data_IF_703548329184
#
_entry.id   IF_703548329184
#
_cell.length_a   1.000
_cell.length_b   1.000
_cell.length_c   1.000
_cell.angle_alpha   90.00
_cell.angle_beta   90.00
_cell.angle_gamma   90.00
#
_symmetry.space_group_name_H-M   'P 1'
#
loop_
_entity.id
_entity.type
_entity.pdbx_description
1 polymer ?
#
# COMPACT_ATOMS: atom_id res chain seq x y z
N UNK A 1 39.07 29.76 35.60
CA UNK A 1 39.26 29.09 34.77
C UNK A 1 39.52 27.81 34.52
N UNK A 2 37.78 27.01 34.37
CA UNK A 2 38.45 24.98 34.98
C UNK A 2 36.84 24.56 35.02
N UNK A 3 36.67 23.93 34.02
CA UNK A 3 35.16 23.17 34.36
C UNK A 3 35.25 22.63 32.46
N UNK A 4 36.24 21.57 32.09
CA UNK A 4 35.87 19.90 32.27
C UNK A 4 34.91 19.46 31.33
N UNK A 5 35.56 19.10 30.25
CA UNK A 5 34.22 18.43 29.14
C UNK A 5 33.79 17.37 29.24
N UNK A 6 33.16 16.91 29.93
CA UNK A 6 32.64 16.21 30.43
C UNK A 6 31.07 15.24 29.92
N UNK A 7 30.56 16.29 29.33
CA UNK A 7 29.00 15.55 28.48
C UNK A 7 29.11 15.04 27.42
N UNK A 8 30.47 14.14 27.50
CA UNK A 8 30.57 13.32 26.37
C UNK A 8 30.66 11.84 27.00
N UNK A 9 29.44 11.05 27.56
CA UNK A 9 29.72 9.78 27.98
C UNK A 9 28.39 9.09 28.66
N UNK A 10 27.48 9.47 28.82
CA UNK A 10 26.47 8.84 28.94
C UNK A 10 25.23 9.00 28.45
N UNK A 11 25.02 8.27 26.88
CA UNK A 11 24.37 7.60 26.03
C UNK A 11 24.14 6.54 25.33
N UNK A 12 24.97 5.48 26.10
CA UNK A 12 25.92 4.30 25.05
C UNK A 12 25.21 3.17 26.16
N UNK A 13 23.61 2.88 25.89
CA UNK A 13 23.44 1.77 26.26
C UNK A 13 21.52 1.84 26.26
N UNK A 14 21.45 0.55 25.18
CA UNK A 14 20.11 -0.04 25.74
C UNK A 14 18.41 0.29 25.39
N UNK A 15 18.50 0.43 24.32
CA UNK A 15 16.99 -0.07 23.50
C UNK A 15 16.80 -0.91 22.13
N UNK A 16 17.81 -1.58 21.71
CA UNK A 16 17.45 -2.28 20.22
C UNK A 16 16.27 -2.89 20.63
N UNK A 17 15.53 -2.16 20.99
CA UNK A 17 13.87 -2.71 20.15
C UNK A 17 13.93 -3.23 18.59
N UNK A 18 14.32 -4.30 18.60
CA UNK A 18 13.89 -5.00 17.07
C UNK A 18 12.64 -4.59 16.97
N UNK A 19 12.18 -3.63 16.46
CA UNK A 19 10.42 -4.00 15.92
C UNK A 19 10.71 -5.07 14.72
N UNK A 20 9.89 -6.23 14.81
CA UNK A 20 10.03 -6.87 13.47
C UNK A 20 8.84 -5.73 12.74
N UNK A 21 9.85 -4.82 11.88
CA UNK A 21 9.49 -4.14 10.63
C UNK A 21 8.52 -5.01 9.95
N UNK A 22 7.53 -5.45 10.32
CA UNK A 22 6.45 -6.48 9.15
C UNK A 22 6.77 -5.57 7.86
N UNK A 23 7.91 -6.00 6.93
CA UNK A 23 8.88 -5.16 5.94
C UNK A 23 7.83 -6.29 4.57
N UNK A 24 6.33 -5.46 4.55
CA UNK A 24 6.26 -6.21 3.38
C UNK A 24 6.59 -5.11 2.66
N UNK A 25 8.03 -5.13 2.28
CA UNK A 25 8.54 -4.30 1.17
C UNK A 25 8.16 -4.83 -0.19
N UNK A 26 8.17 -3.76 -1.15
CA UNK A 26 7.78 -4.09 -2.81
C UNK A 26 8.05 -5.58 -3.20
N UNK A 27 9.19 -6.30 -2.20
CA UNK A 27 9.22 -7.51 -2.63
C UNK A 27 8.60 -8.56 -3.08
N UNK A 28 7.11 -8.68 -2.14
CA UNK A 28 5.67 -9.74 -2.54
C UNK A 28 5.17 -8.81 -4.13
N UNK A 29 5.69 -8.07 -4.79
CA UNK A 29 5.20 -7.73 -6.41
C UNK A 29 5.94 -8.28 -7.02
N UNK A 30 7.36 -8.16 -6.80
CA UNK A 30 8.37 -8.79 -7.59
C UNK A 30 8.36 -10.68 -7.64
N UNK A 31 7.72 -11.19 -6.58
CA UNK A 31 7.48 -12.52 -6.48
C UNK A 31 6.10 -13.14 -7.02
N UNK A 32 5.56 -12.57 -8.32
CA UNK A 32 4.65 -12.47 -9.13
C UNK A 32 5.18 -12.70 -10.32
N UNK A 33 4.10 -13.82 -11.18
CA UNK A 33 4.89 -13.42 -12.51
C UNK A 33 4.28 -12.61 -13.53
N UNK A 34 4.83 -11.86 -14.73
CA UNK A 34 4.61 -10.91 -15.01
C UNK A 34 3.60 -10.60 -15.46
N UNK A 35 3.16 -11.57 -15.93
CA UNK A 35 1.26 -11.46 -16.59
C UNK A 35 0.39 -10.91 -15.19
N UNK A 36 0.67 -11.67 -14.26
CA UNK A 36 -0.34 -11.46 -12.91
C UNK A 36 0.32 -10.04 -12.52
N UNK A 37 1.30 -9.65 -12.53
CA UNK A 37 1.86 -8.17 -12.13
C UNK A 37 1.05 -7.20 -13.00
N UNK A 38 1.24 -7.45 -14.18
CA UNK A 38 -0.01 -6.74 -15.45
C UNK A 38 -1.22 -6.25 -15.25
N UNK A 39 -2.01 -7.72 -14.55
CA UNK A 39 -3.24 -7.92 -14.19
C UNK A 39 -3.48 -7.11 -12.66
N UNK A 40 -2.96 -7.22 -12.08
CA UNK A 40 -2.86 -6.55 -10.42
C UNK A 40 -2.63 -5.09 -11.13
N UNK A 41 -1.81 -4.79 -11.39
CA UNK A 41 -1.28 -3.13 -11.89
C UNK A 41 -2.66 -2.50 -12.52
N UNK A 42 -2.58 -2.88 -13.82
CA UNK A 42 -4.07 -2.55 -14.28
C UNK A 42 -5.52 -2.73 -13.43
N UNK A 43 -5.82 -3.69 -12.77
CA UNK A 43 -6.89 -3.47 -11.80
C UNK A 43 -6.44 -2.58 -10.85
N UNK A 44 -5.44 -2.10 -9.95
CA UNK A 44 -5.35 -1.44 -9.48
C UNK A 44 -5.64 0.20 -10.47
N UNK A 45 -4.75 0.14 -11.33
CA UNK A 45 -5.24 1.50 -11.96
C UNK A 45 -6.45 1.88 -12.42
N UNK A 46 -7.21 1.19 -12.94
CA UNK A 46 -8.79 1.41 -13.19
C UNK A 46 -9.38 1.42 -12.02
N UNK A 47 -9.34 1.19 -10.68
CA UNK A 47 -10.05 1.40 -9.37
C UNK A 47 -9.42 2.85 -8.91
N UNK A 48 -8.51 3.33 -9.32
CA UNK A 48 -7.68 4.20 -9.32
C UNK A 48 -7.99 5.69 -9.39
N UNK A 49 -8.26 5.14 -11.12
CA UNK A 49 -8.68 6.09 -12.50
C UNK A 49 -10.18 6.63 -11.86
N UNK A 50 -10.90 5.73 -11.99
CA UNK A 50 -12.38 5.80 -11.66
C UNK A 50 -12.67 6.60 -10.01
N UNK A 51 -11.74 6.13 -9.10
CA UNK A 51 -12.09 6.82 -8.03
C UNK A 51 -11.66 8.40 -8.00
N UNK A 52 -10.51 8.52 -8.31
CA UNK A 52 -10.17 9.88 -9.27
C UNK A 52 -11.33 10.83 -9.66
N UNK A 53 -11.75 10.16 -10.48
CA UNK A 53 -13.01 11.03 -11.32
C UNK A 53 -14.24 11.40 -10.66
N UNK A 54 -14.49 10.22 -9.65
CA UNK A 54 -15.42 9.91 -8.89
C UNK A 54 -15.40 10.98 -7.53
N UNK A 55 -14.03 11.81 -7.23
CA UNK A 55 -13.79 12.71 -6.32
C UNK A 55 -13.62 13.57 -7.11
N UNK A 56 -13.12 14.05 -8.19
CA UNK A 56 -13.31 15.71 -8.95
C UNK A 56 -14.95 15.52 -9.23
N UNK A 57 -16.04 15.04 -9.64
CA UNK A 57 -16.75 15.43 -9.91
C UNK A 57 -17.92 15.36 -8.19
N UNK A 58 -17.33 14.92 -7.18
CA UNK A 58 -17.48 15.38 -6.03
C UNK A 58 -17.18 16.70 -5.63
N UNK A 59 -15.94 17.12 -5.65
CA UNK A 59 -15.53 18.44 -5.45
C UNK A 59 -16.03 19.35 -6.45
N UNK A 60 -16.17 18.92 -7.66
CA UNK A 60 -17.09 20.02 -8.63
C UNK A 60 -18.40 20.63 -8.20
N UNK A 61 -19.00 19.34 -7.10
CA UNK A 61 -20.42 19.94 -7.05
C UNK A 61 -20.20 20.50 -5.72
N UNK A 62 -19.21 20.25 -4.78
CA UNK A 62 -18.87 21.02 -3.49
C UNK A 62 -18.89 22.62 -4.23
N UNK A 63 -18.00 22.86 -4.89
CA UNK A 63 -17.81 24.17 -5.33
C UNK A 63 -18.59 24.43 -5.72
N UNK A 64 -19.67 24.26 -6.40
CA UNK A 64 -20.67 24.76 -7.26
C UNK A 64 -21.84 25.46 -5.75
N UNK A 65 -21.81 24.94 -5.01
CA UNK A 65 -22.52 25.49 -4.06
C UNK A 65 -21.89 26.44 -3.25
N UNK A 66 -20.41 26.13 -2.97
CA UNK A 66 -19.52 27.44 -2.04
C UNK A 66 -20.26 28.90 -1.93
N UNK A 67 -19.98 29.35 -1.02
CA UNK A 67 -20.29 30.73 -1.09
C UNK A 67 -19.55 31.94 -0.45
N UNK A 68 -19.19 30.83 0.49
CA UNK A 68 -17.75 31.66 1.13
C UNK A 68 -16.81 31.27 1.58
N UNK A 69 -15.46 31.64 2.06
CA UNK A 69 -14.27 30.64 2.10
C UNK A 69 -14.09 30.09 2.97
N UNK A 70 -15.26 29.76 3.77
CA UNK A 70 -15.40 28.70 5.09
C UNK A 70 -16.24 27.36 4.55
N UNK A 71 -16.83 27.72 3.64
CA UNK A 71 -17.37 26.74 2.56
C UNK A 71 -16.63 26.17 1.66
N UNK A 72 -15.68 27.16 1.23
CA UNK A 72 -14.33 26.25 0.11
C UNK A 72 -13.69 25.54 0.79
N UNK A 73 -13.42 25.94 2.32
CA UNK A 73 -12.57 25.38 3.28
C UNK A 73 -12.91 23.89 3.36
N UNK A 74 -14.00 23.78 3.67
CA UNK A 74 -14.68 22.64 4.00
C UNK A 74 -14.77 21.56 2.62
N UNK A 75 -14.67 22.79 1.62
CA UNK A 75 -14.59 21.44 0.30
C UNK A 75 -12.93 20.82 0.14
N UNK A 76 -12.30 21.31 0.55
CA UNK A 76 -10.66 21.31 0.31
C UNK A 76 -10.78 19.99 1.24
N UNK A 77 -11.37 20.29 2.21
CA UNK A 77 -11.02 19.48 3.47
C UNK A 77 -11.61 17.88 3.26
N UNK A 78 -12.87 17.98 2.61
CA UNK A 78 -13.67 16.74 2.32
C UNK A 78 -12.62 16.01 0.89
N UNK A 79 -12.35 17.12 -0.24
CA UNK A 79 -11.38 16.59 -1.26
C UNK A 79 -10.42 15.19 -0.58
N UNK A 80 -9.74 16.11 0.02
CA UNK A 80 -8.10 15.63 1.01
C UNK A 80 -8.70 14.80 1.82
N UNK A 81 -10.02 14.23 2.22
CA UNK A 81 -10.37 13.17 3.14
C UNK A 81 -10.51 12.03 2.05
N UNK A 82 -11.45 12.25 0.97
CA UNK A 82 -11.93 11.40 -0.32
C UNK A 82 -10.22 10.67 -0.50
N UNK A 83 -9.32 11.66 -1.06
CA UNK A 83 -7.53 11.00 -1.68
C UNK A 83 -7.51 10.57 -0.49
N UNK A 84 -7.60 10.26 0.88
CA UNK A 84 -7.09 9.49 1.60
C UNK A 84 -7.60 8.28 1.74
N UNK A 85 -8.93 8.56 1.74
CA UNK A 85 -9.51 7.29 2.03
C UNK A 85 -9.26 6.11 0.35
N UNK A 86 -9.76 6.58 -0.66
CA UNK A 86 -9.08 6.04 -1.93
C UNK A 86 -7.40 5.73 -1.78
N UNK A 87 -6.69 5.89 -1.61
CA UNK A 87 -5.33 5.21 -0.87
C UNK A 87 -5.38 4.32 -0.01
N UNK A 88 -6.16 4.40 1.16
CA UNK A 88 -6.39 3.40 1.84
C UNK A 88 -7.00 2.41 1.12
N UNK A 89 -7.89 2.05 0.27
CA UNK A 89 -9.05 1.40 0.06
C UNK A 89 -8.01 0.94 -1.38
N UNK A 90 -7.31 1.59 -1.78
CA UNK A 90 -6.34 0.74 -3.38
C UNK A 90 -5.35 -0.25 -2.90
N UNK A 91 -4.60 0.24 -1.00
CA UNK A 91 -3.39 -0.53 -0.51
C UNK A 91 -4.09 -1.82 -0.24
N UNK A 92 -5.64 -1.84 0.46
CA UNK A 92 -5.91 -2.87 0.91
C UNK A 92 -6.30 -3.97 0.12
N UNK A 93 -7.10 -3.30 -1.33
CA UNK A 93 -7.30 -3.90 -2.56
C UNK A 93 -5.84 -4.72 -3.46
N UNK A 94 -4.79 -4.23 -3.37
CA UNK A 94 -3.56 -4.32 -4.05
C UNK A 94 -2.94 -5.48 -2.86
N UNK A 95 -3.06 -5.34 -1.21
CA UNK A 95 -3.38 -6.61 -0.78
C UNK A 95 -3.40 -7.60 -0.64
N UNK A 96 -5.30 -7.63 -1.18
CA UNK A 96 -6.27 -8.78 -1.27
C UNK A 96 -5.71 -9.55 -2.39
N UNK A 97 -5.44 -8.89 -3.65
CA UNK A 97 -5.16 -9.54 -5.22
C UNK A 97 -4.07 -9.99 -5.22
N UNK A 98 -2.76 -9.30 -3.95
CA UNK A 98 -1.43 -9.82 -3.97
C UNK A 98 -1.55 -11.36 -3.49
N UNK A 99 -2.51 -11.72 -2.16
CA UNK A 99 -2.42 -12.57 -1.65
C UNK A 99 -3.65 -13.89 -2.47
N UNK A 100 -3.96 -13.64 -3.00
CA UNK A 100 -5.16 -14.36 -4.24
C UNK A 100 -3.62 -14.74 -4.87
N UNK A 101 -3.42 -13.98 -5.97
CA UNK A 101 -2.08 -14.84 -6.99
C UNK A 101 -0.84 -15.36 -6.49
N UNK A 102 -0.58 -14.87 -4.90
CA UNK A 102 0.60 -15.50 -4.82
C UNK A 102 -0.37 -17.13 -4.15
N UNK A 103 -1.22 -17.15 -3.98
CA UNK A 103 -1.62 -18.61 -3.06
C UNK A 103 -1.93 -19.68 -4.75
N UNK A 104 -2.51 -19.01 -5.72
CA UNK A 104 -2.89 -19.68 -6.93
C UNK A 104 -1.14 -20.30 -7.32
N UNK A 105 0.19 -19.64 -7.47
CA UNK A 105 0.99 -20.10 -7.82
C UNK A 105 1.47 -21.30 -6.93
N UNK A 106 1.29 -20.90 -5.50
CA UNK A 106 1.76 -22.06 -4.58
C UNK A 106 0.62 -23.29 -5.03
N UNK A 107 -0.46 -23.52 -5.11
CA UNK A 107 -0.91 -24.45 -6.12
C UNK A 107 -0.49 -25.09 -7.30
N UNK A 108 -0.08 -24.49 -8.16
CA UNK A 108 -0.08 -24.88 -9.29
C UNK A 108 1.41 -25.24 -9.13
N UNK A 109 2.65 -24.99 -8.40
CA UNK A 109 3.78 -25.65 -8.09
C UNK A 109 3.78 -26.82 -7.34
N UNK A 110 2.64 -27.10 -6.89
CA UNK A 110 2.54 -28.04 -6.18
C UNK A 110 1.96 -29.32 -6.86
N UNK A 111 0.95 -29.32 -7.56
CA UNK A 111 0.43 -29.95 -8.63
C UNK A 111 1.90 -30.56 -9.67
N UNK A 112 2.14 -29.73 -10.17
CA UNK A 112 3.56 -29.72 -10.84
C UNK A 112 4.94 -30.54 -9.78
N UNK A 113 5.03 -30.28 -8.76
CA UNK A 113 5.74 -31.77 -8.41
C UNK A 113 5.66 -32.19 -8.32
N UNK A 114 4.12 -32.96 -7.98
CA UNK A 114 3.47 -34.39 -7.63
C UNK A 114 3.43 -35.37 -8.89
N UNK A 115 2.97 -34.55 -10.13
CA UNK A 115 3.05 -35.14 -10.97
C UNK A 115 4.46 -35.64 -11.99
N UNK A 116 5.73 -34.51 -11.32
CA UNK A 116 6.47 -35.15 -11.49
C UNK A 116 7.73 -36.18 -10.52
N UNK A 117 7.06 -36.50 -9.83
CA UNK A 117 7.62 -37.75 -8.56
C UNK A 117 6.50 -38.78 -8.82
N UNK A 118 5.58 -39.52 -10.08
CA UNK A 118 5.36 -40.41 -10.17
C UNK A 118 6.56 -40.88 -10.92
N UNK A 119 7.40 -42.29 -10.61
CA UNK A 119 8.07 -43.01 -11.16
C UNK A 119 7.10 -43.70 -12.66
N UNK A 120 7.48 -43.81 -13.66
CA UNK A 120 7.07 -43.91 -14.41
C UNK A 120 6.86 -45.81 -14.62
N UNK A 121 5.92 -46.47 -14.08
CA UNK A 121 5.82 -47.83 -14.68
C UNK A 121 5.29 -48.51 -15.79
#
# INVERSE_FOLDING_TARGET
>A
MRFIPSLFLLLAMGAISVLPASAHGPDGLAALKPKQQFKLRRHIEQLNHRGRMAILKDAETCLAGARDIEELLRCEQRERQARRTLRRKLRARAGELHQRYSQQQRFSGRTTATAAARPGG
#
